data_IF_146364284036
#
_entry.id   IF_146364284036
#
_cell.length_a   1.000
_cell.length_b   1.000
_cell.length_c   1.000
_cell.angle_alpha   90.00
_cell.angle_beta   90.00
_cell.angle_gamma   90.00
#
_symmetry.space_group_name_H-M   'P 1'
#
loop_
_entity.id
_entity.type
_entity.pdbx_description
1 polymer ?
#
# COMPACT_ATOMS: atom_id res chain seq x y z
N UNK A 1 29.67 9.14 1.02
CA UNK A 1 28.84 8.13 1.84
C UNK A 1 27.80 6.72 1.23
N UNK A 2 28.19 5.54 1.40
CA UNK A 2 28.07 4.54 0.46
C UNK A 2 26.46 3.88 0.23
N UNK A 3 25.76 4.31 -0.61
CA UNK A 3 24.47 4.11 -1.44
C UNK A 3 24.13 2.62 -1.00
N UNK A 4 24.67 1.43 -0.16
CA UNK A 4 24.58 0.64 -0.05
C UNK A 4 24.20 0.34 1.31
N UNK A 5 24.05 0.87 2.48
CA UNK A 5 24.06 0.51 3.92
C UNK A 5 22.54 0.87 4.44
N UNK A 6 21.66 1.41 3.80
CA UNK A 6 20.15 1.65 4.26
C UNK A 6 19.16 0.50 3.59
N UNK A 7 19.82 -1.20 3.87
CA UNK A 7 18.92 -2.27 3.42
C UNK A 7 18.09 -1.96 4.90
N UNK A 8 16.85 -1.49 5.09
CA UNK A 8 16.54 -2.17 6.50
C UNK A 8 15.86 -3.35 6.34
N UNK A 9 16.28 -4.37 7.66
CA UNK A 9 16.00 -5.35 8.06
C UNK A 9 14.87 -5.74 7.72
N UNK A 10 14.04 -5.75 6.75
CA UNK A 10 12.58 -6.38 6.26
C UNK A 10 12.37 -7.44 7.02
N UNK A 11 13.36 -8.16 7.12
CA UNK A 11 13.43 -9.99 7.35
C UNK A 11 13.07 -9.93 8.73
N UNK A 12 13.45 -9.31 9.53
CA UNK A 12 12.76 -9.18 10.94
C UNK A 12 11.53 -9.34 11.21
N UNK A 13 10.45 -8.51 10.17
CA UNK A 13 9.10 -8.51 10.62
C UNK A 13 8.68 -9.96 9.47
N UNK A 14 7.33 -10.67 10.25
CA UNK A 14 7.11 -11.46 9.52
C UNK A 14 5.64 -11.16 8.92
N UNK A 15 5.96 -11.93 7.74
CA UNK A 15 4.93 -11.82 6.46
C UNK A 15 3.35 -11.06 6.60
N UNK A 16 2.82 -10.43 6.02
CA UNK A 16 1.74 -9.59 6.52
C UNK A 16 2.29 -8.12 6.85
N UNK A 17 3.67 -7.95 7.24
CA UNK A 17 3.45 -6.65 7.85
C UNK A 17 3.34 -5.77 6.81
N UNK A 18 2.52 -4.81 7.56
CA UNK A 18 2.40 -3.62 6.37
C UNK A 18 3.20 -2.60 6.26
N UNK A 19 3.85 -2.30 5.33
CA UNK A 19 4.63 -1.42 4.76
C UNK A 19 4.30 -0.22 4.01
N UNK A 20 4.96 1.18 3.98
CA UNK A 20 4.55 2.43 3.08
C UNK A 20 5.48 3.11 2.75
N UNK A 21 5.50 3.64 1.16
CA UNK A 21 6.21 4.60 0.56
C UNK A 21 5.40 5.43 0.06
N UNK A 22 6.19 6.40 0.25
CA UNK A 22 5.65 8.01 0.40
C UNK A 22 5.77 8.68 -2.07
N UNK A 23 5.03 7.93 -2.77
CA UNK A 23 4.88 8.59 -3.83
C UNK A 23 5.11 10.31 -4.45
N UNK A 24 4.81 10.94 -2.98
CA UNK A 24 4.81 12.33 -3.46
C UNK A 24 3.36 13.10 -2.95
N UNK A 25 2.47 12.41 -4.44
CA UNK A 25 0.91 12.94 -4.27
C UNK A 25 0.08 11.45 -3.56
N UNK A 26 0.88 10.65 -3.48
CA UNK A 26 -0.04 9.56 -2.22
C UNK A 26 0.92 8.68 -1.45
N UNK A 27 0.59 7.96 -0.66
CA UNK A 27 1.48 6.95 0.38
C UNK A 27 0.97 5.72 -0.76
N UNK A 28 1.83 5.18 -0.79
CA UNK A 28 1.59 3.46 -1.48
C UNK A 28 1.45 2.53 -0.44
N UNK A 29 0.65 1.64 -0.22
CA UNK A 29 0.74 0.85 0.80
C UNK A 29 0.65 -0.55 0.49
N UNK A 30 1.47 -1.83 0.69
CA UNK A 30 1.64 -3.23 0.83
C UNK A 30 2.07 -3.64 2.01
N UNK A 31 2.33 -5.08 1.39
CA UNK A 31 2.55 -5.86 2.83
C UNK A 31 3.97 -6.83 2.93
N UNK A 32 4.87 -6.83 3.09
CA UNK A 32 6.02 -7.61 3.14
C UNK A 32 5.53 -9.55 2.97
N UNK A 33 5.90 -9.72 2.03
CA UNK A 33 5.73 -11.03 1.23
C UNK A 33 6.03 -12.32 2.29
N UNK A 34 5.77 -13.79 2.72
CA UNK A 34 6.60 -14.49 2.16
C UNK A 34 7.81 -15.18 1.67
N UNK A 35 8.12 -15.09 0.54
CA UNK A 35 8.61 -15.31 -0.79
C UNK A 35 9.53 -14.61 -1.30
N UNK A 36 10.48 -14.81 -2.13
CA UNK A 36 11.66 -13.97 -3.06
C UNK A 36 10.61 -13.76 -4.19
N UNK A 37 11.29 -12.51 -4.78
CA UNK A 37 10.22 -12.17 -6.28
C UNK A 37 11.81 -11.30 -6.28
N UNK A 38 12.33 -11.39 -7.49
CA UNK A 38 13.76 -10.96 -7.94
C UNK A 38 14.97 -11.14 -7.14
N UNK A 39 15.05 -12.23 -6.37
CA UNK A 39 16.47 -12.46 -5.23
C UNK A 39 15.95 -11.61 -3.80
N UNK A 40 15.01 -10.87 -4.16
CA UNK A 40 14.66 -9.89 -2.40
C UNK A 40 12.97 -10.29 -2.22
N UNK A 41 13.11 -10.16 -1.03
CA UNK A 41 11.65 -10.11 -0.41
C UNK A 41 10.44 -9.33 -1.11
N UNK A 42 9.49 -10.39 -1.31
CA UNK A 42 8.66 -9.92 -2.16
C UNK A 42 8.17 -8.62 -1.02
N UNK A 43 7.01 -7.42 -1.71
CA UNK A 43 6.13 -7.09 -1.28
C UNK A 43 4.74 -6.90 -2.06
N UNK A 44 3.47 -7.37 -1.18
CA UNK A 44 2.20 -7.64 -2.41
C UNK A 44 1.49 -6.16 -1.97
N UNK A 45 0.96 -5.50 -2.82
CA UNK A 45 0.45 -4.93 -2.84
C UNK A 45 -0.89 -4.50 -4.23
N UNK A 46 -1.65 -3.74 -3.67
CA UNK A 46 -2.60 -3.18 -4.77
C UNK A 46 -2.09 -1.87 -5.64
N UNK A 47 -1.77 -2.10 -6.87
CA UNK A 47 -0.85 -0.39 -7.73
C UNK A 47 -2.18 -0.32 -8.27
N UNK A 48 -2.25 1.47 -8.42
CA UNK A 48 -3.11 1.80 -9.83
C UNK A 48 -1.64 1.48 -11.22
N UNK A 49 -0.98 1.64 -10.92
CA UNK A 49 0.21 1.47 -12.15
C UNK A 49 0.27 0.42 -12.54
N UNK A 50 0.11 -0.88 -12.32
CA UNK A 50 0.09 -2.56 -12.40
C UNK A 50 -1.69 -2.42 -12.67
N UNK A 51 -2.38 -1.85 -12.32
CA UNK A 51 -4.25 -2.50 -12.82
C UNK A 51 -4.85 -2.63 -11.75
N UNK A 52 -3.99 -2.94 -10.68
CA UNK A 52 -4.56 -3.96 -9.63
C UNK A 52 -3.44 -4.93 -8.77
N UNK A 53 -4.00 -5.84 -8.29
CA UNK A 53 -2.47 -7.21 -7.73
C UNK A 53 -1.47 -7.13 -8.25
N UNK A 54 -0.13 -7.03 -7.53
CA UNK A 54 1.45 -7.25 -8.08
C UNK A 54 2.02 -7.71 -6.57
N UNK A 55 2.65 -8.63 -6.98
CA UNK A 55 3.66 -8.80 -6.23
C UNK A 55 5.11 -8.98 -6.97
N UNK A 56 5.85 -7.81 -6.38
CA UNK A 56 7.31 -7.13 -6.85
C UNK A 56 8.27 -7.52 -5.57
N UNK A 57 9.72 -7.10 -6.19
CA UNK A 57 10.79 -6.93 -5.53
C UNK A 57 10.34 -5.87 -4.14
N UNK A 58 11.14 -6.30 -3.19
CA UNK A 58 11.04 -4.46 -2.10
C UNK A 58 11.51 -3.70 -2.49
N UNK A 59 13.04 -3.40 -3.11
CA UNK A 59 13.37 -2.54 -4.23
C UNK A 59 12.69 -2.15 -4.89
N UNK A 60 11.83 -2.21 -5.68
CA UNK A 60 10.72 -1.84 -6.80
C UNK A 60 8.99 -1.54 -6.39
N UNK A 61 9.08 -2.06 -4.82
CA UNK A 61 8.32 -1.39 -4.69
C UNK A 61 8.30 -0.02 -3.69
N UNK A 62 9.79 0.11 -3.30
CA UNK A 62 10.66 1.40 -2.76
C UNK A 62 10.94 2.29 -3.14
N UNK A 63 11.36 1.99 -5.01
CA UNK A 63 11.71 3.14 -5.66
C UNK A 63 13.07 3.59 -5.37
N UNK A 64 13.53 3.38 -4.31
CA UNK A 64 14.52 4.04 -4.06
C UNK A 64 14.58 4.99 -2.81
N UNK A 65 12.88 4.67 -2.29
CA UNK A 65 12.97 6.01 -1.05
C UNK A 65 12.83 5.09 0.46
N UNK A 66 12.67 5.44 1.18
CA UNK A 66 12.47 5.03 2.49
C UNK A 66 10.93 4.52 2.93
N UNK A 67 11.03 3.11 3.33
CA UNK A 67 9.84 2.58 3.59
C UNK A 67 9.43 2.79 4.88
N UNK A 68 8.29 2.71 5.30
CA UNK A 68 7.67 3.04 7.12
C UNK A 68 7.40 1.66 7.15
N UNK A 69 6.92 1.19 8.34
CA UNK A 69 7.04 0.06 8.75
C UNK A 69 5.47 0.56 9.60
N UNK A 70 4.31 0.31 9.00
CA UNK A 70 3.38 0.40 9.85
C UNK A 70 2.86 -0.74 10.78
N UNK A 71 3.31 -2.15 10.75
CA UNK A 71 3.26 -3.28 11.71
C UNK A 71 1.83 -4.37 11.10
N UNK A 72 1.44 -4.68 12.11
CA UNK A 72 0.48 -6.29 11.91
C UNK A 72 -0.75 -5.88 12.73
N UNK A 73 -1.41 -5.55 12.02
CA UNK A 73 -3.45 -4.66 12.18
C UNK A 73 -3.87 -5.31 12.56
N UNK A 74 -3.86 -7.05 12.65
CA UNK A 74 -4.75 -7.80 13.03
C UNK A 74 -4.28 -9.39 13.67
N UNK A 75 -5.41 -10.04 14.07
CA UNK A 75 -4.78 -11.52 15.02
C UNK A 75 -4.85 -12.26 14.06
N UNK A 76 -5.05 -12.13 12.67
CA UNK A 76 -4.78 -13.46 11.53
C UNK A 76 -3.40 -13.97 11.95
N UNK A 77 -3.23 -14.99 11.17
CA UNK A 77 -2.16 -15.97 11.26
C UNK A 77 -1.55 -15.52 10.03
N UNK A 78 -0.15 -14.54 9.61
CA UNK A 78 0.66 -14.37 8.60
C UNK A 78 -0.11 -15.07 7.55
N UNK A 79 -0.20 -16.60 7.28
CA UNK A 79 -0.48 -17.71 6.37
C UNK A 79 -1.87 -16.88 5.59
N UNK A 80 -2.62 -16.67 6.40
CA UNK A 80 -4.08 -16.32 6.11
C UNK A 80 -4.19 -15.30 5.66
N UNK A 81 -3.19 -14.09 6.06
CA UNK A 81 -2.82 -12.77 5.44
C UNK A 81 -2.60 -13.08 3.69
N UNK A 82 -1.51 -13.74 3.85
CA UNK A 82 -0.80 -13.92 2.64
C UNK A 82 -1.43 -14.80 1.59
N UNK A 83 -3.03 -15.61 1.73
CA UNK A 83 -3.92 -16.22 1.13
C UNK A 83 -4.93 -15.50 0.98
N UNK A 84 -5.21 -14.36 1.59
CA UNK A 84 -6.28 -13.26 1.29
C UNK A 84 -5.91 -12.43 0.48
N UNK A 85 -4.87 -12.10 0.34
CA UNK A 85 -3.74 -10.92 -0.17
C UNK A 85 -3.69 -11.38 -1.79
N UNK A 86 -3.32 -12.59 -1.96
CA UNK A 86 -3.50 -13.67 -3.39
C UNK A 86 -4.60 -13.72 -3.81
N UNK A 87 -5.67 -14.38 -3.00
CA UNK A 87 -7.20 -14.04 -3.68
C UNK A 87 -7.45 -12.95 -4.39
N UNK A 88 -6.81 -11.67 -4.29
CA UNK A 88 -7.18 -10.55 -5.30
C UNK A 88 -6.45 -10.53 -6.74
N UNK A 89 -5.90 -11.60 -6.62
CA UNK A 89 -5.33 -11.46 -8.12
C UNK A 89 -6.38 -11.27 -9.27
N UNK A 90 -6.32 -10.80 -10.46
CA UNK A 90 -6.88 -10.72 -11.45
C UNK A 90 -8.15 -9.39 -10.96
N UNK A 91 -8.40 -8.93 -9.88
CA UNK A 91 -9.30 -7.78 -9.54
C UNK A 91 -8.30 -6.71 -9.81
N UNK A 92 -9.15 -5.73 -10.39
CA UNK A 92 -8.80 -4.56 -11.05
C UNK A 92 -9.19 -3.18 -9.98
N UNK A 93 -7.72 -2.44 -10.37
CA UNK A 93 -7.90 -1.45 -9.42
C UNK A 93 -8.57 0.00 -9.53
N UNK A 94 -9.14 0.68 -8.05
CA UNK A 94 -9.95 1.05 -8.49
C UNK A 94 -9.85 2.79 -6.83
N UNK A 95 -9.85 3.69 -7.41
CA UNK A 95 -8.95 4.98 -6.79
C UNK A 95 -10.32 4.94 -4.99
N UNK A 96 -11.62 4.32 -5.67
CA UNK A 96 -12.80 4.69 -5.07
C UNK A 96 -12.86 3.65 -4.07
N UNK A 97 -13.22 2.56 -4.70
CA UNK A 97 -13.92 1.29 -4.03
C UNK A 97 -12.85 -0.01 -3.94
N UNK A 98 -11.52 0.17 -4.74
CA UNK A 98 -10.31 -1.00 -4.16
C UNK A 98 -8.75 -0.80 -4.82
N UNK A 99 -8.20 0.18 -3.78
CA UNK A 99 -7.26 0.51 -3.84
C UNK A 99 -5.85 -0.06 -2.77
N UNK A 100 -4.75 0.70 -2.58
CA UNK A 100 -3.37 -0.16 -2.25
C UNK A 100 -4.19 0.09 -0.48
N UNK A 101 -5.43 0.67 0.25
CA UNK A 101 -5.68 0.73 1.39
C UNK A 101 -6.54 0.04 1.92
N UNK A 102 -7.62 -0.17 0.66
CA UNK A 102 -8.66 -1.80 0.70
C UNK A 102 -8.03 -3.17 1.18
N UNK A 103 -7.06 -3.12 0.21
CA UNK A 103 -6.28 -4.08 -0.45
C UNK A 103 -5.81 -4.90 1.10
N UNK A 104 -5.23 -3.48 1.16
CA UNK A 104 -4.28 -4.60 2.73
C UNK A 104 -6.04 -4.53 3.81
N UNK A 105 -6.26 -3.80 4.18
CA UNK A 105 -7.19 -3.96 5.17
C UNK A 105 -8.25 -5.55 4.89
N UNK A 106 -8.78 -5.91 3.26
CA UNK A 106 -9.11 -6.82 3.12
C UNK A 106 -7.93 -7.99 3.81
N UNK A 107 -6.37 -8.12 3.42
CA UNK A 107 -5.91 -9.24 3.44
C UNK A 107 -5.85 -9.26 4.99
N UNK A 108 -5.81 -8.17 5.92
CA UNK A 108 -5.81 -8.53 7.20
C UNK A 108 -7.33 -8.86 7.96
N UNK A 109 -8.33 -8.43 7.29
CA UNK A 109 -9.85 -8.93 7.81
C UNK A 109 -10.46 -7.92 8.30
N UNK A 110 -9.71 -6.13 8.40
CA UNK A 110 -9.96 -5.29 9.50
C UNK A 110 -11.12 -4.43 8.40
N UNK A 111 -11.64 -3.85 9.45
CA UNK A 111 -12.85 -2.96 8.52
C UNK A 111 -12.42 -2.14 7.72
N UNK A 112 -13.11 -2.22 6.19
CA UNK A 112 -12.66 -1.31 5.21
C UNK A 112 -12.83 0.00 5.43
N UNK A 113 -12.23 0.62 5.76
CA UNK A 113 -12.11 2.48 5.98
C UNK A 113 -11.02 3.27 5.12
N UNK A 114 -11.51 4.15 4.26
CA UNK A 114 -10.16 4.86 3.18
C UNK A 114 -9.97 6.19 3.61
N UNK A 115 -9.12 6.23 4.34
CA UNK A 115 -8.25 7.51 4.84
C UNK A 115 -8.26 8.40 3.51
N UNK A 116 -7.46 7.82 2.33
CA UNK A 116 -7.11 8.62 1.66
C UNK A 116 -8.36 9.17 0.56
N UNK A 117 -9.26 8.80 0.70
CA UNK A 117 -9.96 9.49 -0.85
C UNK A 117 -10.71 10.38 0.60
N UNK A 118 -10.75 10.38 2.02
CA UNK A 118 -10.97 11.53 2.87
C UNK A 118 -10.24 12.52 2.87
N UNK A 119 -8.80 12.63 2.46
CA UNK A 119 -7.95 13.90 2.27
C UNK A 119 -8.49 14.50 1.19
N UNK A 120 -8.53 13.66 0.09
CA UNK A 120 -8.93 14.49 -1.33
C UNK A 120 -10.31 15.01 -1.75
N UNK A 121 -11.19 14.23 -0.61
CA UNK A 121 -12.82 15.08 -0.87
C UNK A 121 -12.69 15.92 -0.14
N UNK A 122 -11.97 16.54 0.92
CA UNK A 122 -12.19 17.79 1.70
C UNK A 122 -11.18 18.75 0.90
N UNK A 123 -10.16 18.18 0.20
CA UNK A 123 -9.56 19.68 -0.41
C UNK A 123 -10.50 19.55 -1.29
N UNK A 124 -11.10 18.90 -2.27
CA UNK A 124 -11.67 18.92 -3.91
C UNK A 124 -13.32 20.02 -3.00
N UNK A 125 -13.29 19.78 -1.77
CA UNK A 125 -14.53 20.77 -1.69
C UNK A 125 -14.36 21.80 -1.58
N UNK A 126 -12.99 22.58 -0.83
CA UNK A 126 -12.59 23.38 -0.37
C UNK A 126 -12.44 24.15 -1.97
N UNK A 127 -11.49 23.83 -2.66
CA UNK A 127 -11.24 24.42 -4.50
C UNK A 127 -12.97 24.65 -4.81
N UNK A 128 -13.80 23.58 -4.59
CA UNK A 128 -15.02 24.45 -5.63
C UNK A 128 -15.85 25.44 -5.23
N UNK A 129 -15.72 25.43 -3.84
CA UNK A 129 -16.51 26.20 -3.06
C UNK A 129 -15.54 27.64 -3.14
N UNK A 130 -14.66 27.54 -3.49
CA UNK A 130 -13.77 28.88 -3.84
C UNK A 130 -14.05 29.63 -4.81
N UNK A 131 -14.27 28.63 -6.27
CA UNK A 131 -14.30 29.01 -7.47
C UNK A 131 -15.71 29.36 -7.68
N UNK A 132 -16.88 29.22 -7.05
CA UNK A 132 -18.19 29.54 -6.89
C UNK A 132 -18.28 30.56 -6.14
N UNK A 133 -17.93 31.06 -4.95
CA UNK A 133 -17.41 32.04 -4.13
C UNK A 133 -16.44 33.23 -5.19
N UNK A 134 -15.51 33.13 -5.89
CA UNK A 134 -15.42 34.08 -7.15
C UNK A 134 -15.62 34.01 -8.24
N UNK A 135 -16.80 33.65 -8.15
CA UNK A 135 -18.44 33.78 -9.45
C UNK A 135 -19.04 34.35 -8.98
N UNK A 136 -19.39 34.80 -7.76
CA UNK A 136 -20.38 35.43 -7.20
C UNK A 136 -19.99 36.75 -7.35
#
# INVERSE_FOLDING_TARGET
MNSVERQQDIWSYQPGTVVRVDHGLYEHVGMLGDRLTGGERSVLSFSAQAGGFIEEPFSEFARGRDVKVDGFPSNLHPMIVMQRARAMEGRRYSLVTLNCEHFVRYAHGTVIQSPQLQIWTLLGSALGLLAIAARA
#
